data_IF_061020484046
#
_entry.id   IF_061020484046
#
_cell.length_a   1.000
_cell.length_b   1.000
_cell.length_c   1.000
_cell.angle_alpha   90.00
_cell.angle_beta   90.00
_cell.angle_gamma   90.00
#
_symmetry.space_group_name_H-M   'P 1'
#
loop_
_entity.id
_entity.type
_entity.pdbx_description
1 polymer ?
#
# COMPACT_ATOMS: atom_id res chain seq x y z
N UNK A 1 19.33 -24.05 3.68
CA UNK A 1 17.87 -23.76 3.56
C UNK A 1 17.85 -22.89 1.89
N UNK A 2 16.91 -23.89 1.30
CA UNK A 2 16.82 -23.63 -0.42
C UNK A 2 15.85 -22.47 -0.40
N UNK A 3 15.99 -21.30 -0.97
CA UNK A 3 15.20 -20.45 -1.42
C UNK A 3 14.46 -20.98 -2.15
N UNK A 4 12.61 -21.21 -2.06
CA UNK A 4 11.96 -21.14 -3.48
C UNK A 4 10.88 -19.74 -3.78
N UNK A 5 11.55 -19.88 -4.98
CA UNK A 5 11.10 -18.57 -5.27
C UNK A 5 9.30 -18.73 -5.95
N UNK A 6 8.75 -18.36 -5.58
CA UNK A 6 7.66 -18.65 -5.34
C UNK A 6 6.76 -17.67 -6.41
N UNK A 7 5.98 -17.79 -7.79
CA UNK A 7 5.35 -16.97 -8.49
C UNK A 7 4.59 -16.38 -7.66
N UNK A 8 4.51 -14.58 -7.49
CA UNK A 8 3.64 -13.89 -7.09
C UNK A 8 2.25 -14.43 -7.76
N UNK A 9 1.89 -14.91 -8.51
CA UNK A 9 0.57 -15.55 -8.89
C UNK A 9 0.22 -16.71 -8.43
N UNK A 10 0.40 -17.46 -7.66
CA UNK A 10 0.14 -18.86 -7.13
C UNK A 10 -1.27 -18.64 -5.87
N UNK A 11 -1.29 -17.34 -5.70
CA UNK A 11 -2.75 -17.40 -4.81
C UNK A 11 -3.99 -17.65 -5.59
N UNK A 12 -5.00 -18.50 -5.10
CA UNK A 12 -6.13 -19.13 -5.79
C UNK A 12 -6.74 -17.43 -6.12
N UNK A 13 -6.42 -17.69 -7.99
CA UNK A 13 -7.34 -16.62 -8.51
C UNK A 13 -8.55 -17.00 -8.36
N UNK A 14 -9.56 -15.70 -8.49
CA UNK A 14 -11.07 -15.66 -8.46
C UNK A 14 -11.38 -15.30 -9.62
N UNK A 15 -12.28 -15.81 -10.13
CA UNK A 15 -12.36 -15.36 -11.53
C UNK A 15 -13.89 -14.43 -11.15
N UNK A 16 -13.43 -13.40 -11.75
CA UNK A 16 -14.00 -11.57 -11.35
C UNK A 16 -15.54 -11.39 -12.22
N UNK A 17 -15.69 -12.35 -13.06
CA UNK A 17 -17.32 -12.49 -14.04
C UNK A 17 -18.12 -13.11 -13.04
N UNK A 18 -17.56 -13.79 -12.08
CA UNK A 18 -18.40 -14.81 -11.07
C UNK A 18 -18.68 -14.10 -9.64
N UNK A 19 -17.76 -13.00 -9.48
CA UNK A 19 -17.38 -12.50 -8.29
C UNK A 19 -18.21 -11.19 -8.13
N UNK A 20 -18.27 -10.50 -9.19
CA UNK A 20 -18.80 -9.02 -9.24
C UNK A 20 -20.14 -8.89 -9.20
N UNK A 21 -21.02 -7.77 -8.38
CA UNK A 21 -20.46 -7.32 -7.57
C UNK A 21 -19.42 -7.40 -6.23
N UNK A 22 -18.31 -6.98 -6.00
CA UNK A 22 -17.99 -7.10 -4.75
C UNK A 22 -18.34 -6.50 -3.62
N UNK A 23 -17.92 -7.45 -2.63
CA UNK A 23 -18.94 -6.74 -0.96
C UNK A 23 -17.43 -6.00 -0.09
N UNK A 24 -16.27 -6.83 -0.81
CA UNK A 24 -14.89 -6.64 -0.25
C UNK A 24 -13.80 -6.73 -1.21
N UNK A 25 -13.51 -5.60 -1.44
CA UNK A 25 -12.16 -5.43 -2.29
C UNK A 25 -11.30 -6.52 -2.42
N UNK A 26 -10.50 -7.22 -3.37
CA UNK A 26 -9.53 -7.92 -2.93
C UNK A 26 -8.56 -7.50 -2.92
N UNK A 27 -7.66 -6.25 -3.32
CA UNK A 27 -6.79 -5.57 -2.90
C UNK A 27 -6.66 -3.90 -2.29
N UNK A 28 -6.29 -3.58 -1.97
CA UNK A 28 -6.10 -1.94 -1.40
C UNK A 28 -4.78 -1.91 -1.10
N UNK A 29 -4.74 -0.26 -1.67
CA UNK A 29 -3.12 -0.06 -1.87
C UNK A 29 -3.36 1.20 -0.87
N UNK A 30 -2.64 1.20 0.36
CA UNK A 30 -2.57 2.42 1.07
C UNK A 30 -0.81 3.14 0.91
N UNK A 31 -0.79 4.56 1.14
CA UNK A 31 0.40 4.97 0.47
C UNK A 31 0.55 5.38 1.64
N UNK A 32 1.62 4.94 2.61
CA UNK A 32 2.24 5.22 3.80
C UNK A 32 3.22 6.68 3.18
N UNK A 33 3.79 7.22 2.86
CA UNK A 33 4.18 8.36 2.04
C UNK A 33 4.64 8.94 0.69
N UNK A 34 4.08 10.28 0.52
CA UNK A 34 4.46 10.69 -0.70
C UNK A 34 5.79 11.44 -0.94
N UNK A 35 6.53 11.31 0.08
CA UNK A 35 8.40 11.33 -0.30
C UNK A 35 9.10 9.97 -0.91
N UNK A 36 9.54 10.92 -1.31
CA UNK A 36 10.85 9.49 -2.35
C UNK A 36 12.17 10.02 -2.46
N UNK A 37 13.31 9.44 -2.05
CA UNK A 37 14.52 9.68 -2.44
C UNK A 37 14.96 8.91 -3.53
N UNK A 38 14.01 8.57 -4.50
CA UNK A 38 14.69 7.86 -6.02
C UNK A 38 14.54 9.03 -6.90
N UNK A 39 15.17 9.37 -7.88
CA UNK A 39 14.85 9.89 -9.24
C UNK A 39 14.41 8.94 -10.24
N UNK A 40 13.73 8.06 -10.36
CA UNK A 40 13.37 7.68 -11.56
C UNK A 40 13.06 8.64 -12.64
N UNK A 41 13.74 7.73 -14.29
CA UNK A 41 13.49 8.86 -15.21
C UNK A 41 12.73 8.89 -15.34
N UNK A 42 11.00 8.07 -15.29
CA UNK A 42 10.07 8.00 -15.94
C UNK A 42 8.91 8.19 -14.24
N UNK A 43 9.33 8.64 -13.71
CA UNK A 43 8.95 9.25 -12.55
C UNK A 43 8.63 10.85 -12.36
N UNK A 44 8.03 11.32 -12.00
CA UNK A 44 7.59 12.83 -11.86
C UNK A 44 8.48 13.19 -10.80
N UNK A 45 9.05 12.39 -9.82
CA UNK A 45 9.71 12.91 -8.65
C UNK A 45 11.24 13.01 -9.21
N UNK A 46 11.78 12.69 -10.56
CA UNK A 46 13.22 12.83 -11.08
C UNK A 46 13.11 14.45 -11.27
N UNK A 47 12.10 15.38 -11.30
CA UNK A 47 11.99 16.69 -11.30
C UNK A 47 12.65 17.67 -10.19
N UNK A 48 12.46 16.96 -9.01
CA UNK A 48 12.48 17.19 -8.01
C UNK A 48 11.29 17.67 -7.09
N UNK A 49 11.27 18.33 -5.79
CA UNK A 49 10.44 18.18 -4.70
C UNK A 49 9.72 19.54 -5.39
N UNK A 50 10.71 20.94 -5.28
CA UNK A 50 10.44 21.96 -5.53
C UNK A 50 9.49 22.48 -7.00
N UNK A 51 10.50 21.45 -7.77
CA UNK A 51 9.69 21.80 -9.47
C UNK A 51 8.07 20.90 -9.53
N UNK A 52 8.09 19.95 -8.76
CA UNK A 52 6.95 19.49 -8.72
C UNK A 52 5.47 20.45 -7.72
N UNK A 53 6.33 21.46 -6.98
CA UNK A 53 5.29 22.21 -5.81
C UNK A 53 5.21 23.00 -7.07
N UNK A 54 6.22 23.66 -7.81
CA UNK A 54 5.64 24.88 -8.93
C UNK A 54 4.84 24.34 -9.75
N UNK A 55 4.54 23.53 -10.19
CA UNK A 55 4.34 22.52 -11.76
C UNK A 55 2.66 22.20 -11.35
N UNK A 56 2.82 21.55 -9.82
CA UNK A 56 1.51 20.38 -10.11
C UNK A 56 1.03 20.62 -8.27
N UNK A 57 1.67 21.76 -8.07
CA UNK A 57 0.78 21.75 -6.61
C UNK A 57 1.37 20.75 -5.67
N UNK A 58 1.90 19.98 -5.74
CA UNK A 58 2.45 18.86 -4.88
C UNK A 58 3.42 19.30 -4.02
N UNK A 59 2.98 18.80 -2.63
CA UNK A 59 3.66 18.99 -1.08
C UNK A 59 3.41 17.36 -1.13
N UNK A 60 5.16 16.77 -0.58
CA UNK A 60 4.96 15.50 -0.05
C UNK A 60 4.87 15.62 1.67
N UNK A 61 4.15 14.45 1.83
CA UNK A 61 3.72 13.86 2.95
C UNK A 61 3.90 12.68 3.81
N UNK A 62 4.00 12.59 4.65
CA UNK A 62 4.49 11.08 5.52
C UNK A 62 2.52 11.12 6.10
N UNK A 63 2.23 9.61 6.29
CA UNK A 63 1.06 9.46 6.45
C UNK A 63 1.38 9.33 8.12
N UNK A 64 -0.14 9.62 8.98
CA UNK A 64 0.07 9.29 10.27
C UNK A 64 -0.34 8.08 11.11
N UNK A 65 0.33 7.63 11.96
CA UNK A 65 -0.40 6.62 12.77
C UNK A 65 -1.92 6.58 12.98
N UNK A 66 -2.18 7.99 13.56
CA UNK A 66 -3.60 7.89 13.85
C UNK A 66 -4.90 7.80 12.37
N UNK A 67 -4.37 8.43 11.55
CA UNK A 67 -4.94 8.18 10.06
C UNK A 67 -4.73 6.68 9.59
N UNK A 68 -3.93 6.16 9.64
CA UNK A 68 -3.81 4.17 9.31
C UNK A 68 -4.08 3.58 10.06
N UNK A 69 -4.42 4.13 11.71
CA UNK A 69 -5.54 3.40 12.69
C UNK A 69 -6.66 3.65 11.58
N UNK A 70 -7.26 4.11 11.61
CA UNK A 70 -8.50 4.64 10.93
C UNK A 70 -9.01 3.85 9.55
N UNK A 71 -7.28 4.07 8.94
CA UNK A 71 -7.76 2.94 7.44
C UNK A 71 -8.11 1.42 8.18
N UNK A 72 -7.43 1.13 9.07
CA UNK A 72 -7.44 -0.23 9.36
C UNK A 72 -9.09 -0.84 10.39
N UNK A 73 -9.65 -0.11 10.94
CA UNK A 73 -10.80 -0.03 11.30
C UNK A 73 -11.80 0.66 10.22
N UNK A 74 -11.79 0.72 9.55
CA UNK A 74 -12.42 0.62 8.20
C UNK A 74 -12.22 -0.17 7.18
N UNK A 75 -11.37 -0.66 7.24
CA UNK A 75 -11.53 -1.84 6.45
C UNK A 75 -11.82 -3.21 7.56
N UNK A 76 -11.88 -3.24 8.16
CA UNK A 76 -12.34 -4.42 9.24
C UNK A 76 -14.05 -4.35 9.24
N UNK A 77 -14.71 -3.21 8.91
CA UNK A 77 -16.29 -3.20 8.58
C UNK A 77 -16.76 -4.29 7.17
N UNK A 78 -15.67 -4.40 6.31
CA UNK A 78 -15.85 -4.83 5.24
C UNK A 78 -16.26 -6.91 5.50
N UNK A 79 -17.24 -7.44 5.41
CA UNK A 79 -17.36 -8.68 5.22
C UNK A 79 -16.29 -9.79 5.16
N UNK A 80 -15.27 -10.00 4.27
CA UNK A 80 -13.96 -10.63 4.28
C UNK A 80 -12.75 -10.02 4.02
N UNK A 81 -11.59 -10.62 4.30
CA UNK A 81 -10.92 -10.40 4.43
C UNK A 81 -10.34 -9.11 3.21
N UNK A 82 -9.39 -8.50 2.84
CA UNK A 82 -8.83 -8.61 1.49
C UNK A 82 -7.76 -10.12 1.53
N UNK A 83 -7.46 -9.79 0.20
CA UNK A 83 -6.71 -11.04 0.28
C UNK A 83 -5.36 -10.46 -0.11
N UNK A 84 -4.85 -9.08 -0.25
CA UNK A 84 -3.84 -8.13 -0.57
C UNK A 84 -4.01 -6.83 0.45
N UNK A 85 -3.30 -6.19 0.99
CA UNK A 85 -3.03 -5.09 1.55
C UNK A 85 -1.43 -4.47 1.27
N UNK A 86 -1.46 -3.61 0.38
CA UNK A 86 -0.18 -2.91 -0.23
C UNK A 86 -0.22 -1.86 0.49
N UNK A 87 1.18 -1.35 0.95
CA UNK A 87 1.82 -0.46 1.68
C UNK A 87 2.87 0.07 0.62
N UNK A 88 2.27 0.79 -0.53
CA UNK A 88 3.37 1.01 -1.99
C UNK A 88 2.00 2.51 -2.19
N UNK A 89 2.88 2.44 -3.15
CA UNK A 89 2.19 3.70 -3.96
C UNK A 89 3.34 5.00 -4.91
N UNK A 90 2.70 5.73 -4.25
CA UNK A 90 3.69 7.39 -4.86
C UNK A 90 4.38 6.91 -3.83
N UNK A 91 5.71 7.40 -3.89
CA UNK A 91 6.73 7.78 -2.69
C UNK A 91 7.82 6.57 -2.39
N UNK A 92 8.72 6.54 -1.46
CA UNK A 92 9.13 5.38 -1.52
C UNK A 92 8.76 5.31 -0.18
N UNK A 93 7.74 3.85 0.01
CA UNK A 93 7.32 3.49 1.90
C UNK A 93 8.18 3.55 2.97
N UNK A 94 9.40 3.34 2.55
CA UNK A 94 10.85 2.81 3.98
C UNK A 94 10.87 4.39 4.57
N UNK A 95 10.81 5.15 3.83
CA UNK A 95 11.01 6.83 4.24
C UNK A 95 9.82 7.08 5.87
N UNK A 96 8.95 6.78 5.36
CA UNK A 96 7.87 6.58 6.65
C UNK A 96 8.43 5.99 7.70
N UNK A 97 8.66 6.32 8.60
CA UNK A 97 9.22 5.67 10.45
C UNK A 97 8.39 4.81 10.92
N UNK A 98 7.31 5.22 10.38
CA UNK A 98 6.06 4.35 10.92
C UNK A 98 5.83 2.97 10.44
N UNK A 99 6.33 3.04 9.73
CA UNK A 99 6.03 1.91 8.08
C UNK A 99 5.96 0.30 8.95
N UNK A 100 7.32 0.12 9.80
CA UNK A 100 7.27 -1.37 10.95
C UNK A 100 5.77 -1.35 11.78
N UNK A 101 5.19 -0.11 12.52
CA UNK A 101 4.67 -0.17 13.12
C UNK A 101 2.70 -0.35 12.39
N UNK A 102 2.56 0.39 11.07
CA UNK A 102 1.92 -0.07 9.96
C UNK A 102 1.24 -1.30 9.66
N UNK A 103 2.62 -2.28 9.09
CA UNK A 103 2.57 -3.35 9.04
C UNK A 103 2.59 -4.29 10.09
N UNK A 104 2.78 -4.04 11.65
CA UNK A 104 2.68 -4.93 12.81
C UNK A 104 0.80 -4.55 12.98
N UNK A 105 0.72 -3.52 12.99
CA UNK A 105 -1.08 -3.54 13.07
C UNK A 105 -1.92 -4.37 12.15
N UNK A 106 -1.19 -4.08 10.80
CA UNK A 106 -2.49 -4.77 9.88
C UNK A 106 -2.37 -6.08 9.70
N UNK A 107 -1.06 -6.55 10.51
CA UNK A 107 -1.14 -8.30 10.36
C UNK A 107 -1.88 -8.58 12.15
N UNK A 108 -1.79 -7.78 12.92
CA UNK A 108 -2.53 -8.24 14.00
C UNK A 108 -4.47 -7.48 14.16
N UNK A 109 -4.62 -6.78 13.06
CA UNK A 109 -5.68 -6.73 12.57
C UNK A 109 -6.47 -7.95 11.81
N UNK A 110 -5.51 -8.45 11.49
CA UNK A 110 -5.95 -9.62 10.64
C UNK A 110 -7.07 -9.42 9.47
N UNK A 111 -6.51 -8.39 8.93
CA UNK A 111 -7.57 -7.45 7.78
C UNK A 111 -7.15 -8.04 6.31
N UNK A 112 -6.05 -8.71 6.08
CA UNK A 112 -5.62 -9.18 4.86
C UNK A 112 -4.66 -10.60 4.68
N UNK A 113 -4.71 -11.24 3.86
CA UNK A 113 -4.24 -12.59 3.71
C UNK A 113 -2.85 -12.35 3.47
N UNK A 114 -2.60 -11.16 2.82
CA UNK A 114 -1.18 -10.92 2.68
C UNK A 114 -1.06 -9.49 2.77
N UNK A 115 0.30 -8.67 3.31
CA UNK A 115 0.81 -7.42 3.05
C UNK A 115 2.06 -7.46 2.60
N UNK A 116 2.10 -6.95 1.51
CA UNK A 116 3.23 -6.32 0.57
C UNK A 116 4.16 -4.82 0.85
N UNK A 117 4.86 -4.75 0.43
CA UNK A 117 5.22 -3.30 0.68
C UNK A 117 6.44 -3.41 -0.68
N UNK A 118 6.11 -2.61 -1.28
CA UNK A 118 6.88 -2.17 -2.87
C UNK A 118 7.59 -1.19 -3.08
#
# INVERSE_FOLDING_TARGET
MTSEIKPVYELKRTKLSEAIPLSTPFSMFVFPTTYCNFKCIYCGYSLGYNKMEEKYNFIPENMSIDTYKRIIEQIKEFPDKLKMLALTGQGEPLINKNLPLMVKLAKEANIADRIEII
#
